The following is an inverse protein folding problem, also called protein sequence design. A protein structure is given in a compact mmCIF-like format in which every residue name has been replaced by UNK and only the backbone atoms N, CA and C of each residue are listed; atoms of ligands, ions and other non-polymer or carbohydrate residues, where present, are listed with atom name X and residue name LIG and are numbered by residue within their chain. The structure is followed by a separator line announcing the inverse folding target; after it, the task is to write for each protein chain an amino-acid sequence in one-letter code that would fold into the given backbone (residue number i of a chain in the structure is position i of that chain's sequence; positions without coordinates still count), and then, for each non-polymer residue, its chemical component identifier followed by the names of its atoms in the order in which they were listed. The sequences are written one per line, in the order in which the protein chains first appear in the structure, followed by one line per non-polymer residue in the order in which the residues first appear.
data_IF_081300452642
#
_entry.id   IF_081300452642
#
_cell.length_a   1.000
_cell.length_b   1.000
_cell.length_c   1.000
_cell.angle_alpha   90.00
_cell.angle_beta   90.00
_cell.angle_gamma   90.00
#
_symmetry.space_group_name_H-M   'P 1'
#
loop_
_entity.id
_entity.type
_entity.pdbx_description
1 polymer ?
#
# COMPACT_ATOMS: atom_id res chain seq x y z
N UNK A 1 -33.71 -125.22 16.07
CA UNK A 1 -32.98 -125.94 15.01
C UNK A 1 -32.64 -125.24 13.75
N UNK A 2 -31.48 -125.00 13.86
CA UNK A 2 -30.95 -124.03 12.80
C UNK A 2 -31.31 -122.03 13.04
N UNK A 3 -30.65 -120.85 13.09
CA UNK A 3 -29.25 -120.89 12.66
C UNK A 3 -29.45 -118.93 12.35
N UNK A 4 -28.31 -118.60 13.44
CA UNK A 4 -28.47 -117.16 12.66
C UNK A 4 -27.83 -116.78 12.15
N UNK A 5 -28.31 -115.42 11.48
CA UNK A 5 -26.94 -114.21 10.59
C UNK A 5 -27.17 -113.06 11.16
N UNK A 6 -25.93 -112.57 10.99
CA UNK A 6 -25.31 -111.94 11.32
C UNK A 6 -25.48 -110.87 10.44
N UNK A 7 -25.64 -109.42 10.62
CA UNK A 7 -25.34 -108.29 9.64
C UNK A 7 -24.66 -107.34 10.65
N UNK A 8 -23.09 -106.64 10.68
CA UNK A 8 -22.68 -105.58 11.27
C UNK A 8 -22.83 -104.47 10.83
N UNK A 9 -23.27 -103.37 11.11
CA UNK A 9 -23.31 -102.27 10.36
C UNK A 9 -21.75 -101.80 11.19
N UNK A 10 -20.88 -101.40 10.61
CA UNK A 10 -19.63 -100.59 11.02
C UNK A 10 -19.69 -99.33 10.70
N UNK A 11 -19.42 -98.47 11.41
CA UNK A 11 -19.83 -97.16 11.25
C UNK A 11 -18.53 -96.26 11.50
N UNK A 12 -17.41 -95.99 10.32
CA UNK A 12 -16.90 -95.49 10.25
C UNK A 12 -16.92 -94.04 10.98
N UNK A 13 -16.38 -92.89 11.73
CA UNK A 13 -16.37 -91.77 12.22
C UNK A 13 -14.70 -91.67 11.43
N UNK A 14 -15.43 -90.74 10.27
CA UNK A 14 -13.35 -89.81 9.60
C UNK A 14 -13.34 -89.00 11.06
N UNK A 15 -12.58 -89.03 11.94
CA UNK A 15 -11.88 -87.59 12.28
C UNK A 15 -10.98 -86.90 11.34
N UNK A 16 -11.64 -85.60 10.89
CA UNK A 16 -10.66 -85.15 10.80
C UNK A 16 -9.82 -84.64 11.57
N UNK A 17 -8.40 -84.72 11.58
CA UNK A 17 -7.43 -84.21 12.41
C UNK A 17 -7.20 -82.78 11.33
N UNK A 18 -7.70 -81.62 11.86
CA UNK A 18 -6.95 -80.02 11.20
C UNK A 18 -5.73 -79.74 11.84
N UNK A 19 -4.68 -79.89 10.56
CA UNK A 19 -3.53 -79.54 10.75
C UNK A 19 -3.60 -77.44 11.03
N UNK A 20 -3.66 -77.14 12.72
CA UNK A 20 -3.94 -75.98 12.94
C UNK A 20 -2.32 -75.67 13.50
N UNK A 21 -1.80 -74.94 12.32
CA UNK A 21 -0.13 -74.29 12.14
C UNK A 21 -0.19 -73.17 11.30
N UNK A 22 -0.71 -72.96 10.99
CA UNK A 22 -1.37 -71.41 10.19
C UNK A 22 -0.79 -69.97 11.51
N UNK A 23 0.40 -70.07 11.57
CA UNK A 23 0.62 -68.91 12.61
C UNK A 23 0.95 -67.55 11.13
N UNK A 24 0.24 -67.47 10.70
CA UNK A 24 -0.06 -66.20 9.76
C UNK A 24 0.04 -65.12 10.79
N UNK A 25 0.72 -63.96 11.07
CA UNK A 25 0.43 -63.01 11.65
C UNK A 25 -0.82 -61.99 11.00
N UNK A 26 -1.13 -61.78 12.05
CA UNK A 26 -2.41 -61.07 11.83
C UNK A 26 -2.32 -59.56 11.45
N UNK A 27 -3.24 -59.22 10.21
CA UNK A 27 -2.85 -58.51 9.36
C UNK A 27 -2.79 -57.56 9.63
N UNK A 28 -1.96 -56.69 9.64
CA UNK A 28 -1.06 -55.60 9.76
C UNK A 28 -2.01 -54.12 9.29
N UNK A 29 -2.82 -53.42 10.42
CA UNK A 29 -4.13 -52.15 10.50
C UNK A 29 -3.17 -51.21 10.67
N UNK A 30 -3.58 -50.08 9.94
CA UNK A 30 -2.94 -48.79 10.39
C UNK A 30 -4.51 -48.23 11.11
N UNK A 31 -4.20 -47.30 11.70
CA UNK A 31 -5.23 -47.02 12.42
C UNK A 31 -5.34 -45.69 11.40
N UNK A 32 -7.08 -45.49 11.51
CA UNK A 32 -7.35 -44.33 10.97
C UNK A 32 -6.97 -42.81 11.17
N UNK A 33 -6.90 -42.47 9.81
CA UNK A 33 -6.86 -40.37 9.98
C UNK A 33 -7.65 -40.05 11.07
N UNK A 34 -7.23 -38.93 11.62
CA UNK A 34 -8.01 -37.95 12.73
C UNK A 34 -7.52 -36.78 12.43
N UNK A 35 -8.48 -35.32 12.65
CA UNK A 35 -8.19 -34.04 11.68
C UNK A 35 -9.02 -33.73 11.34
N UNK A 36 -8.88 -32.01 11.13
CA UNK A 36 -10.14 -31.23 10.38
C UNK A 36 -9.83 -31.09 9.45
N UNK A 37 -10.84 -31.88 8.56
CA UNK A 37 -11.03 -32.24 7.27
C UNK A 37 -11.43 -30.73 6.04
N UNK A 38 -12.03 -29.90 6.89
CA UNK A 38 -12.53 -28.69 5.72
C UNK A 38 -11.52 -27.48 6.31
N UNK A 39 -10.39 -26.76 5.52
CA UNK A 39 -9.75 -25.57 5.48
C UNK A 39 -10.36 -24.82 4.80
N UNK A 40 -9.68 -23.57 4.58
CA UNK A 40 -9.67 -22.21 3.85
C UNK A 40 -8.01 -22.14 3.12
N UNK A 41 -8.23 -21.65 1.93
CA UNK A 41 -6.77 -21.47 1.24
C UNK A 41 -5.75 -20.31 2.19
N UNK A 42 -4.44 -21.19 2.83
CA UNK A 42 -3.47 -20.61 3.57
C UNK A 42 -3.64 -21.47 4.82
N UNK A 43 -4.47 -21.99 5.73
CA UNK A 43 -4.79 -22.47 6.58
C UNK A 43 -4.10 -23.50 6.97
N UNK A 44 -3.57 -23.73 8.11
CA UNK A 44 -3.08 -25.17 8.17
C UNK A 44 -3.90 -26.38 8.92
N UNK A 45 -4.37 -27.44 8.72
CA UNK A 45 -4.78 -28.52 9.60
C UNK A 45 -3.53 -29.43 9.74
N UNK A 46 -3.53 -30.87 10.43
CA UNK A 46 -2.87 -31.83 10.92
C UNK A 46 -3.64 -33.24 10.78
N UNK A 47 -3.41 -33.59 9.76
CA UNK A 47 -3.99 -35.16 10.10
C UNK A 47 -3.40 -35.90 10.68
N UNK A 48 -3.55 -37.26 11.72
CA UNK A 48 -2.71 -38.25 12.64
C UNK A 48 -3.11 -39.37 12.68
N UNK A 49 -2.43 -40.33 13.00
CA UNK A 49 -2.29 -41.87 13.18
C UNK A 49 -2.34 -42.24 14.38
N UNK A 50 -2.56 -42.90 14.97
CA UNK A 50 -1.82 -43.67 16.20
C UNK A 50 -0.53 -44.84 16.19
N UNK A 51 -0.75 -45.39 14.36
CA UNK A 51 0.45 -45.84 14.48
C UNK A 51 1.45 -45.25 13.80
N UNK A 52 2.64 -45.92 14.45
CA UNK A 52 3.56 -44.60 14.13
C UNK A 52 4.72 -45.72 13.49
N UNK A 53 5.57 -44.61 12.62
CA UNK A 53 7.06 -45.22 11.58
C UNK A 53 6.20 -44.81 10.35
N UNK A 54 5.39 -44.37 9.88
CA UNK A 54 4.29 -44.25 8.43
C UNK A 54 4.80 -42.78 7.88
N UNK A 55 4.65 -42.56 6.44
CA UNK A 55 4.59 -40.98 6.04
C UNK A 55 3.39 -40.49 5.08
N UNK A 56 2.79 -39.88 5.28
CA UNK A 56 2.13 -38.83 4.79
C UNK A 56 2.68 -38.47 3.04
N UNK A 57 1.18 -38.55 2.05
CA UNK A 57 1.32 -38.00 1.12
C UNK A 57 -0.10 -37.28 0.52
N UNK A 58 0.24 -36.08 -0.29
CA UNK A 58 -1.35 -35.69 -0.74
C UNK A 58 -1.35 -36.15 -2.22
N UNK A 59 -2.16 -36.66 -2.79
CA UNK A 59 -3.05 -36.50 -3.92
C UNK A 59 -2.59 -35.70 -4.91
N UNK A 60 -3.13 -34.45 -4.62
CA UNK A 60 -2.56 -33.02 -5.36
C UNK A 60 -2.44 -32.29 -4.36
N UNK A 61 -0.95 -32.07 -4.36
CA UNK A 61 0.07 -30.70 -3.46
C UNK A 61 -0.54 -29.46 -3.92
N UNK A 62 -0.86 -29.56 -5.37
CA UNK A 62 -1.34 -28.00 -6.03
C UNK A 62 -2.58 -27.70 -5.38
N UNK A 63 -3.09 -28.09 -4.91
CA UNK A 63 -4.35 -28.16 -3.88
C UNK A 63 -4.15 -28.10 -2.12
N UNK A 64 -3.54 -28.94 -1.72
CA UNK A 64 -3.46 -28.95 -0.54
C UNK A 64 -2.07 -29.98 -0.20
N UNK A 65 -0.60 -29.06 -0.08
CA UNK A 65 0.41 -29.98 1.07
C UNK A 65 0.16 -30.75 1.79
N UNK A 66 1.18 -31.26 1.93
CA UNK A 66 1.49 -32.62 3.39
C UNK A 66 2.60 -32.25 4.02
N UNK A 67 2.82 -32.45 4.87
CA UNK A 67 4.30 -32.70 5.90
C UNK A 67 4.73 -33.96 5.92
N UNK A 68 5.64 -34.85 5.14
CA UNK A 68 5.40 -36.07 5.23
C UNK A 68 5.93 -37.09 6.39
N UNK A 69 6.34 -36.56 7.02
CA UNK A 69 6.66 -36.81 8.70
C UNK A 69 5.97 -36.79 9.66
N UNK A 70 4.93 -35.07 9.90
CA UNK A 70 4.34 -34.80 10.63
C UNK A 70 2.90 -34.86 10.10
N UNK A 71 2.49 -34.84 9.25
CA UNK A 71 1.08 -35.06 8.54
C UNK A 71 0.50 -33.32 8.88
N UNK A 72 0.93 -32.44 8.66
CA UNK A 72 0.62 -31.00 8.67
C UNK A 72 0.49 -30.55 7.37
N UNK A 73 -1.02 -30.25 7.06
CA UNK A 73 -1.42 -30.23 5.64
C UNK A 73 -1.57 -28.32 5.49
N UNK A 74 -1.31 -27.78 4.52
CA UNK A 74 -1.41 -26.45 4.20
C UNK A 74 -2.45 -26.37 2.92
N UNK A 75 -3.30 -25.36 3.13
CA UNK A 75 -4.34 -25.45 1.98
C UNK A 75 -3.61 -24.40 0.62
N UNK A 76 -3.40 -25.15 -0.43
CA UNK A 76 -2.38 -23.92 -1.67
C UNK A 76 -3.70 -23.15 -2.18
N UNK A 77 -4.97 -24.37 -3.24
CA UNK A 77 -6.03 -23.25 -4.06
C UNK A 77 -7.36 -24.08 -3.32
N UNK A 78 -8.33 -23.74 -3.98
CA UNK A 78 -9.67 -24.44 -3.83
C UNK A 78 -9.94 -26.05 -4.55
N UNK A 79 -10.18 -26.50 -3.79
CA UNK A 79 -10.39 -27.75 -4.00
C UNK A 79 -10.58 -29.17 -2.95
N UNK A 80 -10.14 -30.21 -3.61
CA UNK A 80 -10.20 -31.35 -2.51
C UNK A 80 -8.74 -32.00 -2.83
N UNK A 81 -8.19 -32.79 -2.01
CA UNK A 81 -6.78 -33.30 -1.91
C UNK A 81 -7.15 -34.85 -1.21
N UNK A 82 -6.83 -36.08 -1.65
CA UNK A 82 -6.79 -36.91 -0.85
C UNK A 82 -5.67 -37.34 0.19
N UNK A 83 -5.50 -37.35 1.65
CA UNK A 83 -4.29 -37.35 2.32
C UNK A 83 -3.98 -39.15 2.67
N UNK A 84 -3.12 -39.81 2.19
CA UNK A 84 -2.51 -40.86 2.42
C UNK A 84 -1.78 -41.08 3.56
N UNK A 85 -1.96 -42.15 4.27
CA UNK A 85 -0.55 -42.21 5.43
C UNK A 85 -0.17 -43.72 5.22
N UNK A 86 0.63 -43.96 5.15
CA UNK A 86 1.15 -45.25 4.47
C UNK A 86 2.45 -45.90 5.98
N UNK A 87 2.03 -47.12 5.79
CA UNK A 87 2.98 -48.02 7.12
C UNK A 87 3.16 -49.40 6.15
N UNK A 88 4.50 -49.71 6.60
CA UNK A 88 4.79 -51.14 6.05
C UNK A 88 4.10 -51.12 5.25
N UNK A 89 3.24 -50.85 3.56
CA UNK A 89 2.74 -50.77 2.47
C UNK A 89 1.20 -51.10 2.61
N UNK A 90 0.31 -50.83 4.08
CA UNK A 90 -0.98 -50.64 4.35
C UNK A 90 -1.27 -49.30 4.36
N UNK A 91 -1.86 -48.57 3.84
CA UNK A 91 -2.43 -46.58 3.51
C UNK A 91 -3.67 -47.20 3.81
N UNK A 92 -3.86 -46.01 4.58
CA UNK A 92 -5.10 -45.17 5.29
C UNK A 92 -5.13 -43.62 4.62
N UNK A 93 -6.52 -43.68 3.92
CA UNK A 93 -7.05 -42.04 2.96
C UNK A 93 -7.54 -41.10 4.14
N UNK A 94 -7.82 -40.45 3.89
CA UNK A 94 -8.32 -39.38 4.38
C UNK A 94 -8.67 -37.88 3.52
N UNK A 95 -9.50 -37.38 3.15
CA UNK A 95 -10.02 -36.34 2.03
C UNK A 95 -9.97 -34.96 2.66
N UNK A 96 -8.77 -33.91 2.57
CA UNK A 96 -9.06 -32.96 2.82
C UNK A 96 -9.63 -32.03 1.99
N UNK A 97 -10.88 -30.99 2.12
CA UNK A 97 -11.55 -30.20 1.52
C UNK A 97 -10.86 -28.52 1.91
N UNK A 98 -10.01 -27.63 0.61
CA UNK A 98 -9.99 -26.45 0.83
C UNK A 98 -10.50 -25.29 0.10
N UNK A 99 -11.48 -24.72 0.99
CA UNK A 99 -12.44 -23.33 0.63
C UNK A 99 -11.94 -22.34 0.31
N UNK A 100 -12.40 -21.02 -0.36
CA UNK A 100 -12.05 -20.19 -0.88
C UNK A 100 -12.27 -18.97 0.81
N UNK A 101 -11.04 -18.21 1.40
CA UNK A 101 -11.60 -17.62 2.08
C UNK A 101 -12.95 -16.75 2.26
N UNK A 102 -13.41 -16.82 3.01
CA UNK A 102 -14.77 -15.80 3.02
C UNK A 102 -14.58 -14.31 2.96
N UNK A 103 -14.96 -13.91 1.79
CA UNK A 103 -15.20 -12.53 1.65
C UNK A 103 -15.91 -11.77 2.57
N UNK A 104 -16.05 -11.38 3.19
CA UNK A 104 -17.08 -10.39 4.55
C UNK A 104 -17.72 -9.10 3.40
N UNK A 105 -19.05 -8.82 3.92
CA UNK A 105 -19.21 -7.35 3.51
C UNK A 105 -20.11 -6.98 4.38
N UNK A 106 -20.35 -5.21 4.36
CA UNK A 106 -21.04 -4.27 5.31
C UNK A 106 -20.35 -2.93 4.69
N UNK A 107 -21.00 -2.03 6.15
CA UNK A 107 -20.90 -0.86 5.92
C UNK A 107 -19.68 -0.42 6.81
N UNK A 108 -19.14 0.90 6.24
CA UNK A 108 -18.34 1.61 7.79
C UNK A 108 -18.47 2.97 7.94
N UNK A 109 -19.01 3.24 9.04
CA UNK A 109 -19.56 4.31 9.28
C UNK A 109 -19.12 4.34 10.48
N UNK A 110 -18.18 5.99 11.26
CA UNK A 110 -18.08 6.63 12.22
C UNK A 110 -18.73 7.70 12.60
N UNK A 111 -18.14 8.24 13.64
CA UNK A 111 -17.01 7.19 14.72
C UNK A 111 -16.56 5.93 14.83
N UNK A 112 -15.55 5.40 14.90
CA UNK A 112 -14.65 4.90 15.23
C UNK A 112 -14.18 4.73 16.56
N UNK A 113 -14.78 4.06 17.89
CA UNK A 113 -14.17 4.59 19.30
C UNK A 113 -13.65 3.21 20.04
N UNK A 114 -14.12 1.96 19.53
CA UNK A 114 -13.21 1.15 19.59
C UNK A 114 -12.19 0.09 18.57
N UNK A 115 -11.02 -0.79 19.22
CA UNK A 115 -10.62 -1.12 18.25
C UNK A 115 -11.33 -2.12 16.79
N UNK A 116 -10.98 -1.85 15.93
CA UNK A 116 -12.13 -2.99 14.87
C UNK A 116 -10.84 -3.19 13.83
N UNK A 117 -10.99 -4.93 13.45
CA UNK A 117 -10.69 -5.28 12.93
C UNK A 117 -11.50 -5.49 11.07
N UNK A 118 -11.72 -4.96 10.23
CA UNK A 118 -12.15 -5.40 8.99
C UNK A 118 -12.00 -6.09 8.49
N UNK A 119 -12.02 -7.84 8.05
CA UNK A 119 -11.55 -9.15 7.52
C UNK A 119 -11.56 -8.38 6.13
N UNK A 120 -11.11 -9.39 5.05
CA UNK A 120 -10.99 -9.37 3.91
C UNK A 120 -12.57 -9.70 2.91
N UNK A 121 -12.89 -8.20 2.45
CA UNK A 121 -13.96 -7.95 2.15
C UNK A 121 -14.17 -6.59 1.09
N UNK A 122 -15.71 -6.83 0.79
CA UNK A 122 -16.02 -5.73 0.43
C UNK A 122 -16.42 -4.91 1.09
N UNK A 123 -16.66 -4.01 1.28
CA UNK A 123 -17.24 -2.78 1.99
C UNK A 123 -17.18 -1.11 0.97
N UNK A 124 -18.85 -0.70 1.96
CA UNK A 124 -19.02 0.53 1.58
C UNK A 124 -18.77 1.68 3.01
N UNK A 125 -17.82 2.60 2.64
CA UNK A 125 -17.49 3.35 3.46
C UNK A 125 -18.63 4.76 2.98
N UNK A 126 -19.47 5.12 4.32
CA UNK A 126 -20.09 6.71 4.06
C UNK A 126 -19.94 7.36 5.03
N UNK A 127 -19.95 8.82 4.97
CA UNK A 127 -19.63 9.58 5.82
C UNK A 127 -17.93 9.99 5.65
N UNK A 128 -17.62 10.78 7.03
CA UNK A 128 -16.65 11.06 7.56
C UNK A 128 -16.42 10.30 8.40
N UNK A 129 -15.30 8.99 8.23
CA UNK A 129 -15.11 8.10 9.18
C UNK A 129 -14.41 8.25 10.21
N UNK A 130 -14.29 8.87 11.28
CA UNK A 130 -13.24 9.29 12.36
C UNK A 130 -12.74 8.21 12.83
N UNK A 131 -11.64 7.51 12.75
CA UNK A 131 -10.66 7.01 14.22
C UNK A 131 -10.29 7.43 15.33
N UNK A 132 -10.88 7.35 16.29
CA UNK A 132 -10.68 8.28 17.47
C UNK A 132 -9.60 8.09 18.22
N UNK A 133 -8.99 8.84 18.77
CA UNK A 133 -7.62 8.69 19.30
C UNK A 133 -7.76 7.57 20.81
N UNK A 134 -6.21 6.85 20.48
CA UNK A 134 -6.19 5.15 21.74
C UNK A 134 -6.99 4.44 20.73
N UNK A 135 -7.58 4.43 19.35
CA UNK A 135 -8.31 3.18 18.59
C UNK A 135 -7.56 2.76 17.65
N UNK A 136 -7.81 1.37 17.65
CA UNK A 136 -6.75 0.88 16.37
C UNK A 136 -7.50 0.38 14.65
N UNK A 137 -7.68 0.66 14.14
CA UNK A 137 -8.31 0.28 12.33
C UNK A 137 -7.64 -0.33 11.75
N UNK A 138 -8.24 -1.64 11.53
CA UNK A 138 -7.09 -2.51 10.84
C UNK A 138 -8.50 -3.14 9.46
N UNK A 139 -7.43 -2.90 8.67
CA UNK A 139 -8.35 -3.62 6.92
C UNK A 139 -7.24 -4.71 6.72
N UNK A 140 -7.79 -5.60 6.55
CA UNK A 140 -6.97 -6.81 6.06
C UNK A 140 -6.67 -7.31 4.65
N UNK A 141 -5.76 -7.36 3.90
CA UNK A 141 -5.15 -7.81 2.85
C UNK A 141 -6.18 -8.34 1.97
N UNK A 142 -6.49 -7.33 0.05
CA UNK A 142 -7.39 -7.79 -0.62
C UNK A 142 -8.67 -6.78 -0.58
N UNK A 143 -8.67 -6.08 0.78
CA UNK A 143 -9.82 -5.51 1.26
C UNK A 143 -10.39 -4.66 -0.12
N UNK A 144 -11.57 -4.17 -0.39
CA UNK A 144 -12.01 -3.45 -1.45
C UNK A 144 -12.87 -2.60 -0.51
N UNK A 145 -12.53 -1.19 -0.66
CA UNK A 145 -13.72 -0.20 0.33
C UNK A 145 -13.88 1.21 -0.72
N UNK A 146 -15.36 1.20 -1.02
CA UNK A 146 -16.01 1.27 -2.07
C UNK A 146 -16.88 2.45 -1.06
N UNK A 147 -15.98 3.73 -1.46
CA UNK A 147 -17.36 5.06 -1.06
C UNK A 147 -17.94 5.44 -1.81
N UNK A 148 -19.12 5.69 -1.52
CA UNK A 148 -20.50 6.30 -2.27
C UNK A 148 -20.80 7.79 -1.91
N UNK A 149 -20.33 8.64 -2.89
CA UNK A 149 -20.50 9.99 -3.23
C UNK A 149 -22.19 11.11 -2.82
N UNK A 150 -22.64 9.39 -3.15
CA UNK A 150 -24.38 9.83 -2.69
C UNK A 150 -24.44 10.35 -1.46
N UNK A 151 -23.72 9.78 -0.26
CA UNK A 151 -24.09 9.44 1.10
C UNK A 151 -23.46 11.05 1.68
N UNK A 152 -23.38 12.28 0.74
CA UNK A 152 -22.64 13.04 1.44
C UNK A 152 -20.85 13.75 1.46
N UNK A 153 -20.83 14.05 2.51
CA UNK A 153 -19.03 14.33 2.19
C UNK A 153 -18.26 12.74 3.17
N UNK A 154 -17.62 12.29 2.62
CA UNK A 154 -16.73 11.24 2.98
C UNK A 154 -15.29 11.56 2.90
N UNK A 155 -14.43 11.04 4.04
CA UNK A 155 -13.10 10.70 3.91
C UNK A 155 -13.06 9.85 5.15
N UNK A 156 -11.45 9.14 5.01
CA UNK A 156 -11.29 8.09 6.18
C UNK A 156 -9.91 9.40 6.93
N UNK A 157 -10.53 9.83 8.80
CA UNK A 157 -10.20 10.34 9.13
C UNK A 157 -8.65 10.00 10.36
N UNK A 158 -7.70 9.84 10.63
CA UNK A 158 -7.33 8.92 11.75
C UNK A 158 -6.99 10.58 12.65
N UNK A 159 -7.62 10.48 13.77
CA UNK A 159 -7.50 11.41 14.93
C UNK A 159 -6.00 11.44 15.59
N UNK A 160 -5.64 12.46 15.89
CA UNK A 160 -4.12 12.27 16.84
C UNK A 160 -4.47 11.32 18.19
N UNK A 161 -3.45 10.71 17.69
CA UNK A 161 -3.68 9.29 18.64
C UNK A 161 -4.07 7.99 18.62
N UNK A 162 -4.88 8.13 17.26
CA UNK A 162 -5.58 6.89 16.60
C UNK A 162 -4.78 6.34 16.10
N UNK A 163 -4.98 5.18 15.31
CA UNK A 163 -4.06 4.50 14.33
C UNK A 163 -4.97 3.56 13.45
N UNK A 164 -4.26 3.52 11.97
CA UNK A 164 -4.85 3.01 10.96
C UNK A 164 -3.99 1.84 10.67
N UNK A 165 -4.12 0.62 10.52
CA UNK A 165 -3.02 -0.78 10.20
C UNK A 165 -4.09 -1.08 8.72
N UNK A 166 -3.20 -0.86 7.64
CA UNK A 166 -3.24 -1.72 6.64
C UNK A 166 -2.61 -2.78 6.14
N UNK A 167 -2.83 -4.02 5.64
CA UNK A 167 -2.05 -5.44 5.58
C UNK A 167 -2.18 -5.28 4.17
N UNK A 168 -2.10 -4.71 3.42
CA UNK A 168 -1.71 -5.11 1.89
C UNK A 168 -0.48 -6.24 1.89
N UNK A 169 -0.95 -6.36 0.61
CA UNK A 169 0.65 -7.31 -0.07
C UNK A 169 0.44 -6.52 -1.66
N UNK A 170 1.53 -7.06 -2.43
CA UNK A 170 1.77 -6.85 -3.44
C UNK A 170 0.78 -7.47 -4.66
N UNK A 171 0.48 -8.83 -4.02
CA UNK A 171 -0.22 -9.19 -4.78
C UNK A 171 -2.43 -8.90 -4.45
N UNK A 172 -2.34 -8.53 -2.92
CA UNK A 172 -3.90 -8.39 -2.57
C UNK A 172 -3.54 -7.10 -1.72
N UNK A 173 -3.42 -5.80 -2.13
CA UNK A 173 -3.15 -4.49 -2.19
C UNK A 173 -4.96 -4.30 -1.34
N UNK A 174 -4.57 -3.31 -0.56
CA UNK A 174 -6.25 -3.06 0.27
C UNK A 174 -6.71 -1.74 -0.46
N UNK A 175 -7.85 -1.71 -0.94
CA UNK A 175 -8.29 -0.60 -2.19
C UNK A 175 -9.10 0.17 -2.02
N UNK A 176 -9.11 1.49 -1.88
CA UNK A 176 -10.19 2.21 -1.37
C UNK A 176 -10.66 3.30 -2.83
N UNK A 177 -11.46 3.18 -3.37
CA UNK A 177 -11.98 3.58 -4.68
C UNK A 177 -13.63 4.08 -4.40
N UNK A 178 -14.01 4.82 -5.31
CA UNK A 178 -15.54 5.79 -5.48
C UNK A 178 -16.07 5.00 -6.75
N UNK A 179 -17.38 4.98 -6.15
CA UNK A 179 -17.89 4.20 -7.42
C UNK A 179 -18.42 4.58 -8.03
N UNK A 180 -18.26 6.41 -8.28
CA UNK A 180 -18.54 6.83 -9.73
C UNK A 180 -17.32 6.77 -10.49
N UNK A 181 -16.22 6.39 -10.09
CA UNK A 181 -14.62 6.68 -10.65
C UNK A 181 -14.41 8.15 -10.97
N UNK A 182 -14.87 9.40 -10.52
CA UNK A 182 -14.61 10.40 -10.73
C UNK A 182 -13.51 11.09 -9.93
N UNK A 183 -12.65 11.56 -10.18
CA UNK A 183 -11.80 12.41 -9.48
C UNK A 183 -12.72 13.14 -8.66
N UNK A 184 -11.92 13.45 -7.52
CA UNK A 184 -12.70 14.54 -6.40
C UNK A 184 -14.41 13.91 -5.99
N UNK A 185 -14.28 12.20 -5.69
CA UNK A 185 -15.57 11.86 -5.36
C UNK A 185 -15.29 12.10 -3.91
N UNK A 186 -14.42 11.78 -3.13
CA UNK A 186 -14.13 11.58 -1.83
C UNK A 186 -13.06 12.19 -1.63
N UNK A 187 -12.50 12.40 0.23
CA UNK A 187 -12.00 12.93 0.57
C UNK A 187 -10.54 12.35 0.74
N UNK A 188 -10.44 10.95 0.04
CA UNK A 188 -9.16 10.07 0.83
C UNK A 188 -8.56 9.90 2.08
N UNK A 189 -7.57 9.36 2.72
CA UNK A 189 -7.10 9.33 3.60
C UNK A 189 -6.21 10.47 4.43
N UNK A 190 -6.77 11.07 5.47
CA UNK A 190 -6.09 11.99 5.89
C UNK A 190 -5.65 11.21 7.47
N UNK A 191 -4.35 11.79 8.05
CA UNK A 191 -4.09 11.40 9.36
C UNK A 191 -3.39 12.33 10.05
N UNK A 192 -3.82 12.99 11.52
CA UNK A 192 -3.25 13.43 12.56
C UNK A 192 -2.34 12.86 13.28
N UNK A 193 -1.35 13.81 13.57
CA UNK A 193 0.04 13.59 14.54
C UNK A 193 -0.01 14.58 15.24
N UNK A 194 1.47 14.65 16.49
CA UNK A 194 2.08 15.39 17.16
C UNK A 194 3.44 15.35 16.43
N UNK A 195 4.14 15.35 15.69
CA UNK A 195 5.19 15.32 14.97
C UNK A 195 5.68 16.64 14.66
N UNK A 196 7.01 16.93 14.95
CA UNK A 196 7.33 18.81 14.92
C UNK A 196 6.99 19.38 13.58
N UNK A 197 6.56 20.53 13.33
CA UNK A 197 6.36 21.56 12.43
C UNK A 197 6.90 22.69 12.51
N UNK A 198 6.80 23.51 11.27
CA UNK A 198 7.74 24.37 11.27
C UNK A 198 6.55 25.38 10.18
N UNK A 199 5.72 25.97 10.87
CA UNK A 199 4.58 26.72 10.36
C UNK A 199 4.89 28.16 10.07
N UNK A 200 4.14 28.99 9.51
CA UNK A 200 4.32 30.43 9.55
C UNK A 200 4.48 30.84 10.78
N UNK A 201 5.19 31.78 10.87
CA UNK A 201 6.32 32.84 11.94
C UNK A 201 7.10 31.23 12.92
N UNK A 202 7.59 30.27 12.38
CA UNK A 202 8.24 29.04 13.32
C UNK A 202 6.93 29.16 14.39
N UNK A 203 5.78 28.88 14.37
CA UNK A 203 5.01 28.10 15.37
C UNK A 203 5.19 26.75 15.55
N UNK A 204 4.40 26.05 16.19
CA UNK A 204 4.86 24.34 16.15
C UNK A 204 3.39 24.11 16.33
N UNK A 205 2.43 24.33 16.22
CA UNK A 205 1.05 23.83 16.19
C UNK A 205 0.52 24.68 14.95
N UNK A 206 -0.66 24.54 14.00
CA UNK A 206 -1.36 24.76 13.26
C UNK A 206 -2.50 24.01 13.14
N UNK A 207 -3.50 24.95 12.32
CA UNK A 207 -4.77 23.64 12.42
C UNK A 207 -4.94 23.53 10.57
N UNK A 208 -5.69 22.36 10.57
CA UNK A 208 -5.73 21.79 9.47
C UNK A 208 -6.46 22.69 8.15
N UNK A 209 -6.08 22.64 7.02
CA UNK A 209 -7.11 22.97 6.04
C UNK A 209 -8.40 22.23 5.14
N UNK A 210 -8.60 20.91 5.63
CA UNK A 210 -8.91 19.54 4.99
C UNK A 210 -10.34 19.97 5.28
N UNK A 211 -11.36 21.11 5.58
CA UNK A 211 -12.46 21.52 6.32
C UNK A 211 -12.71 20.64 7.65
N UNK A 212 -12.00 20.06 8.43
CA UNK A 212 -12.05 19.77 9.83
C UNK A 212 -11.59 20.26 10.74
N UNK A 213 -10.68 21.79 10.45
CA UNK A 213 -10.38 22.38 11.20
C UNK A 213 -10.07 21.98 12.77
N UNK A 214 -8.68 21.17 12.94
CA UNK A 214 -7.82 20.36 13.95
C UNK A 214 -6.78 20.63 13.83
N UNK A 215 -6.31 20.47 15.13
CA UNK A 215 -5.12 21.21 15.61
C UNK A 215 -3.95 19.50 15.16
N UNK A 216 -2.77 20.48 14.81
CA UNK A 216 -1.89 19.28 14.36
C UNK A 216 -0.52 20.39 14.71
N UNK A 217 0.90 19.19 14.97
CA UNK A 217 2.41 19.86 15.17
C UNK A 217 2.22 19.64 16.93
N UNK A 218 3.30 19.29 16.92
CA UNK A 218 4.04 18.80 18.54
C UNK A 218 4.95 18.62 18.60
N UNK A 219 6.21 18.23 19.24
CA UNK A 219 7.31 17.94 19.77
C UNK A 219 7.48 16.55 19.42
N UNK A 220 6.83 15.65 19.40
CA UNK A 220 7.04 13.56 19.43
C UNK A 220 7.21 13.64 18.06
N UNK A 221 8.67 13.60 17.79
CA UNK A 221 9.41 13.45 15.91
C UNK A 221 8.85 11.84 16.29
N UNK A 222 8.54 10.94 17.14
CA UNK A 222 8.17 9.47 17.11
C UNK A 222 6.65 9.10 16.86
N UNK A 223 5.76 9.92 16.40
CA UNK A 223 4.72 10.17 16.29
C UNK A 223 4.02 8.50 15.59
N UNK A 224 3.32 7.68 16.15
CA UNK A 224 3.15 6.72 15.48
C UNK A 224 1.34 6.61 14.87
N UNK A 225 1.03 6.92 13.68
CA UNK A 225 -0.29 6.83 12.93
C UNK A 225 -0.82 5.06 12.56
N UNK A 226 0.28 4.42 12.75
CA UNK A 226 0.04 3.12 12.42
C UNK A 226 0.77 2.79 11.47
N UNK A 227 0.52 1.79 10.51
CA UNK A 227 1.06 0.82 9.06
C UNK A 227 0.49 1.03 7.78
N UNK A 228 0.74 1.81 7.09
CA UNK A 228 -0.06 1.33 5.66
C UNK A 228 0.62 0.83 4.74
N UNK A 229 0.00 -0.29 4.26
CA UNK A 229 1.17 -1.30 3.32
C UNK A 229 0.37 -1.51 2.31
N UNK A 230 0.51 -1.21 1.14
CA UNK A 230 0.40 -1.84 -0.15
C UNK A 230 -1.25 -1.31 -0.07
N UNK A 231 -1.28 -0.26 -0.21
CA UNK A 231 -2.57 1.01 -0.46
C UNK A 231 -2.76 1.68 -1.71
N UNK A 232 -4.11 1.28 -2.02
CA UNK A 232 -4.49 2.22 -3.21
C UNK A 232 -5.84 3.04 -2.92
N UNK A 233 -5.17 4.70 -3.12
CA UNK A 233 -6.19 5.55 -2.94
C UNK A 233 -6.42 6.02 -4.42
N UNK A 234 -8.29 5.57 -4.75
CA UNK A 234 -8.42 5.74 -6.12
C UNK A 234 -9.93 7.47 -6.04
N UNK A 235 -9.44 8.38 -7.37
CA UNK A 235 -10.47 9.34 -7.38
C UNK A 235 -10.93 10.30 -6.39
N UNK A 236 -9.60 10.53 -5.33
CA UNK A 236 -9.91 11.43 -4.13
C UNK A 236 -9.66 12.78 -4.76
N UNK A 237 -9.71 13.25 -3.51
CA UNK A 237 -9.79 15.05 -3.44
C UNK A 237 -10.81 15.65 -3.75
N UNK A 238 -12.11 15.66 -2.99
CA UNK A 238 -13.30 16.40 -3.00
C UNK A 238 -12.95 17.37 -2.03
N UNK A 239 -13.83 18.75 -2.58
CA UNK A 239 -14.46 19.72 -1.79
C UNK A 239 -15.53 19.55 -0.68
N UNK A 240 -15.11 19.19 0.54
CA UNK A 240 -15.90 19.16 1.78
C UNK A 240 -16.89 20.63 1.82
N UNK A 241 -17.89 20.11 2.27
CA UNK A 241 -19.15 20.96 2.63
C UNK A 241 -18.83 23.00 2.38
N UNK A 242 -17.14 23.68 2.62
CA UNK A 242 -17.33 24.67 2.43
C UNK A 242 -17.20 24.75 1.34
N UNK A 243 -16.79 24.05 0.19
CA UNK A 243 -16.77 24.20 -1.21
C UNK A 243 -15.05 25.00 -1.65
N UNK A 244 -14.35 25.24 -0.94
CA UNK A 244 -13.14 26.12 -1.01
C UNK A 244 -11.91 25.32 -0.51
N UNK A 245 -11.97 24.46 -0.31
CA UNK A 245 -10.40 23.37 0.25
C UNK A 245 -10.41 21.71 -0.56
N UNK A 246 -9.76 21.68 -1.18
CA UNK A 246 -9.42 20.48 -2.06
C UNK A 246 -8.87 19.57 -0.23
N UNK A 247 -9.08 18.33 -1.12
CA UNK A 247 -8.54 17.00 -0.19
C UNK A 247 -7.70 16.35 -1.04
N UNK A 248 -6.59 15.47 -0.33
CA UNK A 248 -5.59 15.14 -1.00
C UNK A 248 -6.07 13.43 -1.25
N UNK A 249 -5.25 12.76 -2.19
CA UNK A 249 -5.30 10.83 -2.09
C UNK A 249 -4.98 10.97 -0.51
N UNK A 250 -3.74 11.19 -0.10
CA UNK A 250 -3.22 11.38 1.11
C UNK A 250 -2.78 12.62 1.91
N UNK A 251 -3.10 12.99 2.89
CA UNK A 251 -2.51 14.27 3.98
C UNK A 251 -2.48 13.67 5.04
N UNK A 252 -1.37 13.86 5.29
CA UNK A 252 -0.32 13.64 6.67
C UNK A 252 0.10 15.20 7.45
N UNK A 253 -1.41 15.60 8.60
CA UNK A 253 -0.60 16.21 9.00
C UNK A 253 -0.08 15.96 10.29
N UNK A 254 1.42 16.42 10.31
CA UNK A 254 1.97 15.92 11.95
C UNK A 254 2.99 14.88 12.17
N UNK A 255 2.77 13.91 11.23
CA UNK A 255 2.73 12.56 11.17
C UNK A 255 4.03 12.27 11.51
N UNK A 256 4.28 11.26 12.33
CA UNK A 256 5.80 10.93 12.94
C UNK A 256 6.59 9.49 12.39
N UNK A 257 7.69 9.32 12.16
CA UNK A 257 8.40 8.65 11.74
C UNK A 257 7.99 7.18 12.80
N UNK A 258 6.93 7.18 13.67
CA UNK A 258 6.78 6.01 14.19
C UNK A 258 5.60 4.85 13.07
N UNK A 259 5.82 5.67 12.17
CA UNK A 259 4.46 5.73 11.18
C UNK A 259 4.94 4.82 9.99
N UNK A 260 4.58 4.00 9.47
CA UNK A 260 5.03 2.98 8.19
C UNK A 260 4.33 3.55 7.32
N UNK A 261 4.63 3.96 5.81
CA UNK A 261 4.40 4.61 4.95
C UNK A 261 4.74 3.68 3.76
N UNK A 262 4.60 2.24 3.32
CA UNK A 262 5.09 2.12 2.17
C UNK A 262 4.14 1.59 0.98
N UNK A 263 4.59 1.26 -0.19
CA UNK A 263 3.83 0.96 -1.26
C UNK A 263 2.42 1.39 -1.30
N UNK A 264 2.21 2.76 -1.14
CA UNK A 264 0.86 3.77 -1.52
C UNK A 264 1.00 4.15 -2.95
N UNK A 265 -0.09 4.02 -3.73
CA UNK A 265 -0.63 4.69 -4.87
C UNK A 265 -1.66 5.52 -4.53
N UNK A 266 -1.78 7.11 -5.02
CA UNK A 266 -2.68 7.84 -5.62
C UNK A 266 -3.10 7.88 -6.88
N UNK A 267 -4.51 7.85 -7.00
CA UNK A 267 -4.63 7.42 -8.41
C UNK A 267 -5.90 8.12 -8.89
N UNK A 268 -5.67 9.48 -9.89
CA UNK A 268 -6.69 9.94 -10.73
C UNK A 268 -7.52 11.00 -9.65
N UNK A 269 -6.84 10.86 -8.55
CA UNK A 269 -7.16 12.19 -7.40
C UNK A 269 -7.55 13.66 -8.48
N UNK A 270 -7.85 14.79 -7.58
CA UNK A 270 -8.69 15.81 -8.25
C UNK A 270 -8.14 17.14 -7.76
N UNK A 271 -6.74 16.47 -6.97
CA UNK A 271 -5.95 17.38 -6.04
C UNK A 271 -4.76 16.42 -6.27
N UNK A 272 -3.98 17.06 -4.54
CA UNK A 272 -2.68 16.24 -4.60
C UNK A 272 -2.22 14.80 -4.68
N UNK A 273 -1.61 14.34 -5.07
CA UNK A 273 -0.88 12.66 -4.70
C UNK A 273 -0.85 12.55 -3.21
N UNK A 274 0.04 12.90 -2.58
CA UNK A 274 0.63 13.11 -1.27
C UNK A 274 0.20 14.19 -0.78
N UNK A 275 0.34 14.92 0.62
CA UNK A 275 0.62 16.21 0.93
C UNK A 275 1.25 16.18 2.34
N UNK A 276 2.35 16.53 2.75
CA UNK A 276 3.27 16.45 4.50
C UNK A 276 2.25 18.13 4.77
N UNK A 277 1.87 17.86 5.73
CA UNK A 277 1.86 19.01 6.50
C UNK A 277 2.96 18.97 8.10
N UNK A 278 4.07 19.02 7.26
CA UNK A 278 5.47 18.92 8.92
C UNK A 278 5.52 17.81 9.07
N UNK A 279 5.57 17.58 10.23
CA UNK A 279 6.11 16.06 10.81
C UNK A 279 7.30 15.39 10.18
N UNK A 280 7.32 13.95 10.68
CA UNK A 280 8.59 12.99 10.57
C UNK A 280 8.66 12.12 9.66
N UNK A 281 7.66 11.27 9.27
CA UNK A 281 7.07 10.15 8.83
C UNK A 281 7.86 10.21 7.48
N UNK A 282 8.59 8.96 7.21
CA UNK A 282 9.42 8.98 5.78
C UNK A 282 8.32 7.59 4.79
N UNK A 283 8.20 8.06 3.43
CA UNK A 283 7.06 7.77 2.60
C UNK A 283 8.24 6.37 1.39
N UNK A 284 8.34 5.64 1.34
CA UNK A 284 9.10 4.42 0.18
C UNK A 284 8.03 3.82 -0.65
N UNK A 285 8.65 4.09 -1.87
CA UNK A 285 7.41 2.95 -2.77
C UNK A 285 6.27 3.22 -3.02
N UNK A 286 6.09 4.73 -3.68
CA UNK A 286 5.00 5.38 -4.05
C UNK A 286 4.59 5.75 -5.42
N UNK A 287 3.43 5.44 -5.79
CA UNK A 287 2.93 6.14 -6.62
C UNK A 287 1.82 7.24 -7.28
N UNK A 288 2.20 8.62 -7.70
CA UNK A 288 1.51 9.08 -7.77
C UNK A 288 0.80 8.93 -9.61
N UNK A 289 -0.42 8.81 -9.72
CA UNK A 289 -0.50 8.71 -10.87
C UNK A 289 -1.97 9.59 -11.87
N UNK A 290 -1.67 10.54 -12.69
CA UNK A 290 -2.57 11.47 -13.05
C UNK A 290 -4.06 11.85 -12.28
N UNK A 291 -3.01 12.26 -11.02
CA UNK A 291 -3.88 13.13 -9.78
C UNK A 291 -3.52 14.87 -10.76
N UNK A 292 -4.66 15.45 -10.15
CA UNK A 292 -4.99 16.46 -11.41
C UNK A 292 -4.38 18.13 -10.53
N UNK A 293 -3.36 18.08 -9.87
CA UNK A 293 -2.97 18.61 -8.87
C UNK A 293 -1.17 18.45 -8.80
N UNK A 294 -0.53 18.43 -7.88
CA UNK A 294 0.54 18.05 -7.72
C UNK A 294 0.50 16.84 -7.22
N UNK A 295 2.12 16.16 -7.96
CA UNK A 295 2.32 14.68 -7.55
C UNK A 295 2.38 14.42 -6.19
N UNK A 296 3.54 15.11 -5.37
CA UNK A 296 3.63 15.01 -4.11
C UNK A 296 4.09 16.84 -3.70
N UNK A 297 3.39 17.48 -2.59
CA UNK A 297 3.91 18.02 -1.81
C UNK A 297 3.94 18.55 -0.45
N UNK A 298 4.35 19.08 0.15
CA UNK A 298 4.62 19.79 1.54
C UNK A 298 5.08 21.06 2.04
N UNK A 299 4.33 21.22 2.89
CA UNK A 299 4.81 22.26 3.75
C UNK A 299 5.00 22.26 5.16
N UNK A 300 5.23 23.12 5.75
CA UNK A 300 5.55 23.82 7.50
C UNK A 300 6.80 22.83 7.92
N UNK A 301 7.28 22.78 6.45
CA UNK A 301 8.89 22.23 6.79
C UNK A 301 8.77 20.55 6.98
N UNK A 302 8.10 19.97 6.64
CA UNK A 302 8.41 17.77 6.81
C UNK A 302 9.72 18.00 6.39
N UNK A 303 10.48 16.47 7.58
CA UNK A 303 11.43 16.28 8.02
C UNK A 303 11.74 14.78 7.69
N UNK A 304 10.96 14.16 6.67
CA UNK A 304 11.05 12.61 6.39
C UNK A 304 12.49 12.41 5.62
N UNK A 305 13.36 11.64 6.46
CA UNK A 305 14.71 10.81 6.12
C UNK A 305 14.99 9.68 5.32
N UNK A 306 13.87 9.08 5.43
CA UNK A 306 14.01 7.67 4.75
C UNK A 306 13.24 7.76 3.57
N UNK A 307 13.13 8.38 3.04
CA UNK A 307 12.13 8.51 1.54
C UNK A 307 13.21 7.76 0.41
N UNK A 308 12.39 6.66 -0.31
CA UNK A 308 12.62 6.22 -1.71
C UNK A 308 11.93 5.67 -2.50
N UNK A 309 12.13 5.81 -4.07
CA UNK A 309 11.25 5.54 -4.92
C UNK A 309 9.87 5.77 -5.46
N UNK A 310 10.01 7.02 -5.97
CA UNK A 310 8.41 8.07 -6.10
C UNK A 310 8.80 7.82 -7.58
N UNK A 311 7.49 7.86 -8.20
CA UNK A 311 7.24 7.95 -9.20
C UNK A 311 5.71 8.57 -10.00
N UNK A 312 6.01 9.55 -10.16
CA UNK A 312 4.77 10.39 -10.82
C UNK A 312 4.54 10.08 -12.42
N UNK A 313 3.05 10.29 -12.21
CA UNK A 313 2.82 9.83 -14.29
C UNK A 313 1.56 11.18 -14.35
N UNK A 314 2.10 12.40 -14.54
CA UNK A 314 0.47 13.45 -14.88
C UNK A 314 0.20 13.35 -16.16
N UNK A 315 -0.99 13.53 -16.52
CA UNK A 315 -1.94 13.26 -18.00
C UNK A 315 -2.91 13.76 -18.16
N UNK A 316 -3.16 14.93 -19.28
CA UNK A 316 -4.47 15.50 -19.26
C UNK A 316 -4.38 16.63 -18.56
N UNK A 317 -4.45 16.81 -17.17
CA UNK A 317 -4.18 17.90 -16.01
C UNK A 317 -3.06 17.40 -15.44
N UNK A 318 -2.77 18.12 -14.46
CA UNK A 318 -1.33 18.01 -13.13
C UNK A 318 -0.72 19.61 -13.44
N UNK A 319 -0.74 19.80 -12.21
CA UNK A 319 0.39 20.86 -11.86
C UNK A 319 1.91 20.62 -11.89
N UNK A 320 2.43 20.64 -10.48
CA UNK A 320 3.72 20.78 -10.09
C UNK A 320 4.30 18.43 -10.20
N UNK A 321 5.68 18.31 -10.33
CA UNK A 321 6.01 17.10 -9.99
C UNK A 321 5.79 17.13 -8.84
N UNK A 322 6.85 18.12 -8.02
CA UNK A 322 7.06 18.19 -6.53
C UNK A 322 7.11 19.60 -6.00
N UNK A 323 6.15 19.81 -5.39
CA UNK A 323 5.71 21.33 -4.88
C UNK A 323 6.83 21.06 -3.14
N UNK A 324 6.99 22.50 -2.62
CA UNK A 324 8.39 22.24 -1.86
C UNK A 324 8.12 23.34 -1.15
N UNK A 325 8.01 23.28 0.26
CA UNK A 325 7.98 24.67 1.09
C UNK A 325 8.39 24.36 2.70
N UNK A 326 8.48 25.75 3.15
CA UNK A 326 8.61 25.40 5.07
C UNK A 326 7.99 26.90 5.32
N UNK A 327 6.70 27.40 5.00
CA UNK A 327 5.82 27.96 5.25
C UNK A 327 6.71 29.45 6.01
N UNK A 328 7.50 29.61 4.90
CA UNK A 328 8.72 30.97 4.86
C UNK A 328 9.42 30.99 6.49
N UNK A 329 10.15 29.57 6.78
CA UNK A 329 11.07 29.86 7.79
C UNK A 329 12.14 29.05 7.63
N UNK A 330 13.31 29.82 7.13
CA UNK A 330 14.25 29.23 6.72
C UNK A 330 14.82 28.35 7.67
N UNK A 331 15.31 27.20 7.22
CA UNK A 331 15.60 26.04 8.30
C UNK A 331 16.72 25.64 7.98
N UNK A 332 16.71 23.75 9.08
CA UNK A 332 18.69 23.64 8.94
C UNK A 332 17.99 21.85 8.43
N UNK A 333 16.71 21.52 8.84
CA UNK A 333 16.38 20.00 8.34
C UNK A 333 16.29 20.12 7.18
N UNK A 334 16.64 19.12 6.23
CA UNK A 334 16.66 18.57 4.69
C UNK A 334 15.62 17.33 4.58
N UNK A 335 14.62 17.48 3.82
CA UNK A 335 14.16 16.35 3.62
C UNK A 335 14.75 15.35 2.72
N UNK A 336 15.14 13.90 2.91
CA UNK A 336 15.65 13.34 1.80
C UNK A 336 14.68 12.52 1.16
N UNK A 337 15.20 12.58 -0.39
CA UNK A 337 14.50 11.40 -1.53
C UNK A 337 15.23 11.00 -2.43
N UNK A 338 15.34 9.23 -2.56
CA UNK A 338 16.37 9.09 -3.49
C UNK A 338 14.98 8.13 -4.29
N UNK A 339 15.92 7.44 -6.06
CA UNK A 339 15.33 6.79 -6.73
C UNK A 339 13.74 7.70 -6.68
N UNK A 340 13.77 8.71 -7.50
CA UNK A 340 12.51 9.29 -8.19
C UNK A 340 12.73 9.54 -9.54
N UNK A 341 11.29 9.51 -10.06
CA UNK A 341 10.77 9.32 -11.83
C UNK A 341 9.65 10.32 -11.68
N UNK A 342 9.85 11.44 -12.07
CA UNK A 342 8.77 12.47 -12.99
C UNK A 342 8.83 12.34 -13.79
N UNK A 343 7.28 12.20 -14.35
CA UNK A 343 7.07 12.24 -15.82
C UNK A 343 5.73 12.96 -16.39
N UNK A 344 6.03 14.06 -17.57
CA UNK A 344 4.97 14.53 -17.59
C UNK A 344 4.70 14.29 -19.33
N UNK A 345 3.18 14.22 -18.95
CA UNK A 345 3.01 13.32 -20.68
C UNK A 345 2.59 14.96 -21.36
N UNK A 346 2.92 14.76 -23.09
CA UNK A 346 2.90 15.59 -24.13
C UNK A 346 1.49 16.37 -24.05
N UNK A 347 0.91 17.32 -23.69
CA UNK A 347 -0.25 18.06 -23.74
C UNK A 347 -1.04 18.14 -22.47
N UNK A 348 0.05 17.64 -21.17
CA UNK A 348 -0.40 17.56 -20.08
C UNK A 348 -0.87 19.45 -19.94
N UNK A 349 -1.94 20.10 -19.56
CA UNK A 349 -2.40 20.94 -18.73
C UNK A 349 -2.46 21.16 -17.50
N UNK A 350 -1.86 22.80 -16.43
CA UNK A 350 -2.44 22.58 -15.49
C UNK A 350 -3.95 22.56 -14.57
N UNK A 351 -3.96 22.45 -13.94
CA UNK A 351 -5.70 22.10 -13.50
C UNK A 351 -6.34 23.69 -13.79
N UNK A 352 -5.70 24.37 -13.45
CA UNK A 352 -6.31 26.39 -13.88
C UNK A 352 -6.27 26.07 -15.20
N UNK A 353 -6.98 27.40 -15.64
CA UNK A 353 -6.73 27.96 -16.90
C UNK A 353 -5.60 28.51 -16.79
N UNK A 354 -5.06 29.24 -17.18
CA UNK A 354 -3.62 29.89 -17.55
C UNK A 354 -2.47 30.08 -15.93
N UNK A 355 -2.85 28.82 -15.40
CA UNK A 355 -1.71 28.84 -14.17
C UNK A 355 -0.43 28.75 -14.94
N UNK A 356 0.75 28.94 -14.00
CA UNK A 356 1.72 28.32 -14.47
C UNK A 356 3.03 27.76 -14.08
N UNK A 357 2.06 26.32 -13.22
CA UNK A 357 2.51 25.79 -12.81
C UNK A 357 2.92 23.87 -13.44
N UNK A 358 3.92 23.83 -14.19
CA UNK A 358 4.24 23.21 -14.99
C UNK A 358 5.37 22.57 -14.42
N UNK A 359 6.29 22.54 -13.74
CA UNK A 359 7.80 22.51 -12.90
C UNK A 359 7.49 21.09 -12.50
N UNK A 360 8.94 20.12 -13.13
CA UNK A 360 8.72 19.39 -11.86
C UNK A 360 9.21 19.18 -10.59
N UNK A 361 10.36 20.18 -9.90
CA UNK A 361 10.71 20.58 -8.69
C UNK A 361 10.31 22.06 -8.99
N UNK A 362 8.98 22.14 -7.54
CA UNK A 362 8.82 23.85 -7.25
C UNK A 362 9.71 24.13 -5.76
N UNK A 363 9.99 24.78 -5.36
CA UNK A 363 10.75 25.27 -4.62
C UNK A 363 10.18 26.97 -4.21
N UNK A 364 9.28 26.64 -2.78
CA UNK A 364 9.08 28.19 -2.53
C UNK A 364 8.81 28.47 -1.16
N UNK A 365 9.20 29.81 -0.61
CA UNK A 365 8.75 29.81 0.85
C UNK A 365 9.89 29.05 1.27
N UNK A 366 11.19 29.30 1.36
CA UNK A 366 12.00 28.45 2.37
C UNK A 366 11.70 27.49 1.91
N UNK A 367 11.30 26.58 1.40
CA UNK A 367 11.73 25.09 0.69
C UNK A 367 12.80 24.65 0.50
N UNK A 368 13.36 23.53 0.64
CA UNK A 368 14.53 23.08 0.70
C UNK A 368 14.19 21.36 1.07
N UNK A 369 15.72 20.58 0.59
CA UNK A 369 15.74 19.26 0.79
C UNK A 369 16.83 18.69 -0.56
N UNK A 370 16.94 17.30 -0.22
CA UNK A 370 18.11 16.57 -0.69
C UNK A 370 17.74 15.38 -1.39
N UNK A 371 17.95 15.39 -2.99
CA UNK A 371 17.22 14.37 -4.00
C UNK A 371 18.63 13.96 -4.56
N UNK A 372 18.10 12.37 -4.97
CA UNK A 372 19.21 11.99 -5.56
C UNK A 372 18.84 10.79 -6.46
N UNK A 373 19.51 10.70 -7.31
CA UNK A 373 19.02 9.26 -8.51
C UNK A 373 17.71 9.77 -9.08
N UNK A 374 16.90 10.76 -10.38
CA UNK A 374 16.46 11.44 -10.94
C UNK A 374 16.02 11.37 -12.33
N UNK A 375 14.66 10.34 -12.96
CA UNK A 375 14.40 10.90 -13.88
C UNK A 375 13.34 11.79 -13.63
N UNK A 376 13.40 13.54 -14.90
CA UNK A 376 12.52 14.24 -15.14
C UNK A 376 12.53 14.13 -16.57
N UNK A 377 11.44 13.83 -16.70
CA UNK A 377 10.59 13.64 -18.53
C UNK A 377 9.43 14.56 -18.69
N UNK A 378 9.57 15.46 -20.03
CA UNK A 378 8.05 15.76 -20.25
C UNK A 378 7.64 17.85 -19.32
N UNK A 379 8.58 17.94 -18.64
CA UNK A 379 8.33 18.65 -17.82
C UNK A 379 8.58 20.30 -18.65
N UNK A 380 7.90 20.30 -20.25
CA UNK A 380 7.97 21.46 -21.06
C UNK A 380 6.65 21.98 -20.90
N UNK A 381 7.52 23.66 -22.03
CA UNK A 381 6.48 24.67 -22.32
C UNK A 381 5.06 24.03 -22.56
N UNK A 382 4.12 24.54 -22.26
CA UNK A 382 2.38 24.45 -22.45
C UNK A 382 2.21 25.97 -22.99
N UNK A 383 1.20 26.23 -24.09
CA UNK A 383 0.66 27.18 -24.79
C UNK A 383 -0.97 27.10 -24.79
N UNK A 384 -1.29 28.57 -23.96
CA UNK A 384 -3.13 28.96 -23.65
C UNK A 384 -3.28 29.57 -23.84
N UNK A 385 -4.28 30.17 -24.57
CA UNK A 385 -4.50 31.37 -25.59
C UNK A 385 -3.91 32.28 -25.59
N UNK A 386 -2.34 31.67 -26.31
CA UNK A 386 -1.85 32.07 -27.11
C UNK A 386 -0.48 32.80 -26.24
N UNK A 387 -0.30 32.54 -25.13
CA UNK A 387 0.75 32.71 -23.78
C UNK A 387 1.02 31.09 -23.81
N UNK A 388 2.57 31.29 -23.88
CA UNK A 388 3.35 30.41 -23.27
C UNK A 388 3.96 30.60 -21.88
N UNK A 389 3.69 29.59 -21.58
CA UNK A 389 4.37 29.10 -20.25
C UNK A 389 5.55 28.05 -20.32
N UNK A 390 6.79 28.52 -19.12
CA UNK A 390 7.83 27.56 -19.58
C UNK A 390 8.10 26.90 -18.47
N UNK A 391 7.54 25.34 -18.75
CA UNK A 391 8.12 24.44 -17.43
C UNK A 391 10.15 23.92 -17.22
N UNK A 392 9.98 24.00 -16.12
CA UNK A 392 11.39 23.43 -15.75
C UNK A 392 11.35 21.98 -14.99
N UNK A 393 12.76 21.86 -14.92
CA UNK A 393 13.33 20.28 -14.21
C UNK A 393 13.58 21.21 -12.80
N UNK A 394 14.15 22.62 -12.49
CA UNK A 394 13.62 23.05 -10.96
C UNK A 394 13.13 24.64 -11.19
N UNK A 395 12.47 24.67 -10.54
CA UNK A 395 11.75 26.01 -10.61
C UNK A 395 11.97 26.93 -9.37
N UNK A 396 12.50 28.31 -8.78
CA UNK A 396 12.66 28.71 -7.57
C UNK A 396 12.10 30.07 -7.65
N UNK A 397 10.60 30.49 -6.88
CA UNK A 397 9.45 31.11 -6.90
C UNK A 397 9.79 32.27 -6.46
N UNK A 398 10.92 32.39 -5.55
CA UNK A 398 10.95 33.75 -4.40
C UNK A 398 12.49 33.93 -3.94
N UNK A 399 12.89 35.29 -4.17
CA UNK A 399 14.32 35.67 -3.46
C UNK A 399 14.85 35.19 -2.42
N UNK A 400 13.86 34.92 -0.90
CA UNK A 400 14.32 34.13 0.18
C UNK A 400 14.53 32.93 0.04
N UNK A 401 13.85 31.91 -1.14
CA UNK A 401 14.17 30.65 -1.14
C UNK A 401 15.49 30.66 -1.98
N UNK A 402 15.94 31.38 -2.76
CA UNK A 402 17.02 31.58 -3.51
C UNK A 402 18.02 31.73 -2.54
N UNK A 403 18.35 32.77 -2.13
CA UNK A 403 19.40 33.47 -0.65
C UNK A 403 19.51 32.51 0.25
N UNK A 404 18.54 31.83 0.73
CA UNK A 404 18.80 30.91 2.18
C UNK A 404 18.79 29.74 1.88
N UNK A 405 18.09 28.93 0.42
CA UNK A 405 18.05 27.32 0.37
C UNK A 405 18.96 27.58 -1.05
N UNK A 406 19.07 28.39 -1.82
CA UNK A 406 19.77 27.86 -2.53
C UNK A 406 21.43 27.98 -2.66
N UNK A 407 21.59 29.32 -2.47
CA UNK A 407 23.05 29.74 -2.06
C UNK A 407 23.38 29.56 -0.69
N UNK A 408 22.31 28.90 0.08
CA UNK A 408 22.85 27.98 1.69
C UNK A 408 22.96 26.97 1.02
N UNK A 409 23.24 26.46 -0.08
CA UNK A 409 23.79 25.29 -0.41
C UNK A 409 22.52 23.71 0.18
N UNK A 410 21.69 24.17 0.64
CA UNK A 410 20.32 23.70 0.98
C UNK A 410 19.06 22.84 0.40
N UNK A 411 19.54 23.41 -0.88
CA UNK A 411 19.10 22.72 -2.00
C UNK A 411 19.89 21.43 -2.84
N UNK A 412 19.56 20.46 -2.68
CA UNK A 412 20.35 19.52 -3.45
C UNK A 412 19.78 18.77 -4.31
N UNK A 413 19.75 18.64 -5.71
CA UNK A 413 19.10 17.78 -6.99
C UNK A 413 20.20 16.71 -7.47
N UNK A 414 20.84 15.70 -7.20
CA UNK A 414 21.98 15.31 -7.55
C UNK A 414 21.65 14.12 -8.20
N UNK A 415 22.83 13.71 -9.89
CA UNK A 415 22.53 12.74 -10.54
C UNK A 415 21.03 12.67 -10.90
N UNK A 416 20.94 13.69 -11.79
CA UNK A 416 19.62 13.71 -12.27
C UNK A 416 19.71 13.90 -14.52
N UNK A 417 18.33 13.08 -14.82
CA UNK A 417 18.35 12.47 -15.99
C UNK A 417 17.43 13.72 -16.52
N UNK A 418 17.65 14.70 -17.46
CA UNK A 418 16.03 15.22 -17.96
C UNK A 418 16.21 15.69 -19.41
N UNK A 419 14.98 15.24 -19.58
CA UNK A 419 14.15 14.71 -21.25
C UNK A 419 13.09 15.69 -21.15
N UNK A 420 13.19 16.13 -22.45
CA UNK A 420 12.09 17.20 -22.97
C UNK A 420 11.11 17.87 -22.09
N UNK A 421 12.45 18.76 -21.56
CA UNK A 421 12.04 19.29 -20.62
C UNK A 421 12.67 21.11 -20.94
N UNK A 422 11.97 22.06 -21.00
CA UNK A 422 12.25 23.48 -21.43
C UNK A 422 13.71 23.91 -20.97
N UNK A 423 13.66 23.78 -19.28
CA UNK A 423 14.82 24.53 -19.08
C UNK A 423 15.00 23.44 -17.71
N UNK A 424 16.72 23.88 -17.82
CA UNK A 424 16.84 22.80 -16.25
C UNK A 424 16.57 23.57 -14.93
N UNK A 425 17.05 24.53 -15.23
CA UNK A 425 16.81 25.66 -13.99
C UNK A 425 16.04 26.57 -14.25
N UNK A 426 14.80 26.91 -13.34
CA UNK A 426 14.42 28.46 -14.05
C UNK A 426 14.03 29.29 -12.06
N UNK A 427 14.75 31.08 -12.20
CA UNK A 427 13.84 31.19 -11.29
C UNK A 427 12.66 32.50 -12.15
N UNK A 428 12.08 32.83 -10.57
CA UNK A 428 10.53 33.68 -11.18
C UNK A 428 11.12 35.46 -11.34
N UNK A 429 11.06 35.76 -11.93
CA UNK A 429 11.24 37.36 -12.05
C UNK A 429 10.45 38.22 -10.83
N UNK A 430 10.97 38.32 -10.08
CA UNK A 430 10.28 39.18 -8.87
C UNK A 430 10.94 40.48 -8.32
N UNK A 431 10.80 42.02 -8.88
CA UNK A 431 11.50 43.23 -8.49
C UNK A 431 11.36 43.07 -6.77
N UNK A 432 12.89 43.49 -6.24
CA UNK A 432 13.84 43.45 -7.15
C UNK A 432 14.66 42.23 -7.17
N UNK A 433 14.57 41.44 -7.12
CA UNK A 433 15.25 40.34 -7.94
C UNK A 433 14.84 40.22 -9.00
N UNK A 434 15.81 39.50 -9.93
CA UNK A 434 15.83 39.63 -10.99
C UNK A 434 15.53 37.70 -11.97
N UNK A 435 15.41 36.69 -11.07
CA UNK A 435 15.37 35.80 -11.32
C UNK A 435 16.79 35.00 -11.24
N UNK A 436 17.95 35.23 -11.51
CA UNK A 436 18.78 34.47 -11.66
C UNK A 436 19.10 33.40 -10.18
N UNK A 437 18.93 32.16 -10.66
CA UNK A 437 19.37 31.06 -9.97
C UNK A 437 20.77 30.78 -10.10
N UNK A 438 21.59 30.32 -9.51
CA UNK A 438 22.81 29.65 -9.25
C UNK A 438 23.45 28.54 -8.01
N UNK A 439 23.04 27.59 -8.49
CA UNK A 439 23.57 26.24 -7.57
C UNK A 439 25.16 26.17 -7.25
N UNK A 440 25.64 26.45 -5.68
CA UNK A 440 26.48 26.16 -5.62
C UNK A 440 27.12 24.22 -6.18
N UNK A 441 28.65 24.47 -6.40
CA UNK A 441 28.93 23.54 -6.60
C UNK A 441 28.37 21.95 -5.94
N UNK A 442 28.15 21.24 -7.36
CA UNK A 442 27.68 19.53 -6.54
C UNK A 442 26.14 19.74 -6.19
N UNK A 443 25.61 21.14 -5.68
CA UNK A 443 24.47 20.72 -5.58
C UNK A 443 22.95 20.51 -6.43
N UNK A 444 23.59 21.20 -8.11
CA UNK A 444 22.76 20.42 -8.91
C UNK A 444 23.69 19.71 -9.76
N UNK A 445 23.44 18.50 -10.14
CA UNK A 445 24.23 17.52 -11.30
C UNK A 445 23.47 16.62 -11.87
N UNK A 446 23.79 16.68 -13.07
CA UNK A 446 22.98 16.59 -14.06
C UNK A 446 23.80 15.18 -14.27
N UNK A 447 23.15 13.69 -14.59
CA UNK A 447 24.22 12.69 -14.85
C UNK A 447 22.98 11.47 -16.01
N UNK A 448 23.14 11.09 -17.04
CA UNK A 448 22.24 10.22 -17.73
C UNK A 448 22.12 8.88 -17.62
N UNK A 449 23.22 8.36 -16.63
CA UNK A 449 22.91 7.40 -15.83
C UNK A 449 21.92 7.08 -14.28
N UNK A 450 20.89 8.12 -14.82
CA UNK A 450 19.94 8.37 -13.26
C UNK A 450 19.36 7.49 -14.14
N UNK A 451 18.55 6.07 -12.61
CA UNK A 451 17.76 4.96 -13.00
C UNK A 451 16.14 5.88 -12.58
N UNK A 452 16.10 6.91 -11.69
CA UNK A 452 15.10 7.00 -11.17
C UNK A 452 14.48 5.83 -10.24
N UNK A 453 13.48 6.15 -9.86
CA UNK A 453 12.56 5.45 -8.91
C UNK A 453 12.44 3.65 -9.61
N UNK A 454 12.60 2.68 -9.15
CA UNK A 454 12.48 1.04 -8.95
C UNK A 454 11.78 0.31 -8.22
N UNK A 455 10.33 0.45 -8.96
CA UNK A 455 9.30 0.17 -8.44
C UNK A 455 9.15 -1.17 -9.24
N UNK A 456 8.70 -2.22 -7.97
CA UNK A 456 8.41 -3.36 -8.57
C UNK A 456 6.99 -3.78 -8.68
N UNK A 457 6.27 -3.96 -9.79
CA UNK A 457 5.22 -3.85 -9.79
C UNK A 457 4.26 -5.03 -9.56
N UNK A 458 3.16 -5.37 -9.95
CA UNK A 458 2.05 -5.88 -8.57
C UNK A 458 0.57 -5.57 -9.29
N UNK A 459 -0.33 -5.83 -8.28
CA UNK A 459 -1.25 -6.33 -8.27
C UNK A 459 -2.05 -4.81 -7.18
N UNK A 460 -1.07 -4.29 -6.58
CA UNK A 460 -0.88 -2.79 -6.11
C UNK A 460 -1.26 -2.21 -6.80
N UNK A 461 0.10 -2.12 -8.00
CA UNK A 461 0.59 -1.03 -9.10
C UNK A 461 -0.47 -1.25 -10.16
N UNK A 462 -1.36 -2.17 -10.82
CA UNK A 462 -2.00 -2.38 -11.58
C UNK A 462 -3.71 -1.68 -11.06
N UNK A 463 -3.98 -1.17 -11.98
CA UNK A 463 -5.46 -0.77 -12.23
C UNK A 463 -5.67 -0.93 -13.34
N UNK A 464 -7.09 -1.49 -13.22
CA UNK A 464 -7.94 -1.91 -15.02
C UNK A 464 -6.99 -2.33 -16.04
N UNK A 465 -6.20 -3.17 -15.54
CA UNK A 465 -4.88 -4.07 -16.52
C UNK A 465 -3.55 -2.39 -16.86
N UNK A 466 -3.39 -1.69 -16.49
CA UNK A 466 -2.55 -0.94 -16.97
C UNK A 466 -1.61 -1.00 -15.51
N UNK A 467 -0.17 -1.14 -15.76
CA UNK A 467 1.14 -1.35 -15.04
C UNK A 467 1.14 0.35 -14.61
N UNK A 468 0.83 0.54 -13.39
CA UNK A 468 1.21 2.24 -12.97
C UNK A 468 2.75 2.45 -12.79
N UNK A 469 3.69 1.58 -12.36
CA UNK A 469 5.22 2.24 -13.03
C UNK A 469 5.79 2.22 -14.29
N UNK A 470 5.11 2.22 -15.16
CA UNK A 470 5.38 2.66 -16.54
C UNK A 470 5.13 3.74 -16.89
#
# INVERSE_FOLDING_TARGET
MKTKFFALALSIGLLFSSCSSDNDPAPFIVAPLTGTESIVVGATTTFSSTTTGGTYTSATPAVATVAASTGVITGVSVGTSVITYTVQSVAVTKTVTVTAVPVATGEITGPITADKTYALGNYTMKGMVKVNSGVTLTFEAGSTITVDKTTGDNALVVLNGGKLIINGTADKPVVFTEKSKIAGSWGGIIMYGDAPINAINGVKTSTSEDGNALPYGGTNAAHNGGSLKYVRVEYAGSKLADGTKELNGFSFYSVGSGTTLDHLVSYKGADDGFEFYGGTASLTNAISYENTDDSFDWQDGWQGQANSNWYARQNVKGNFGIEIESSKNNNAYFPKVTNITLRRIAGTTPEAVGDVQVDAFQFKNEGNGDFSNIIIDGYGDYTEAGKVYTGAAVKIQDASTNTNQVNGGKIKITKVKITNTSKNILGVVVAPWDGIVTFPAGNFVTDDTATGASITGGAWATVNGVDLTK
#
